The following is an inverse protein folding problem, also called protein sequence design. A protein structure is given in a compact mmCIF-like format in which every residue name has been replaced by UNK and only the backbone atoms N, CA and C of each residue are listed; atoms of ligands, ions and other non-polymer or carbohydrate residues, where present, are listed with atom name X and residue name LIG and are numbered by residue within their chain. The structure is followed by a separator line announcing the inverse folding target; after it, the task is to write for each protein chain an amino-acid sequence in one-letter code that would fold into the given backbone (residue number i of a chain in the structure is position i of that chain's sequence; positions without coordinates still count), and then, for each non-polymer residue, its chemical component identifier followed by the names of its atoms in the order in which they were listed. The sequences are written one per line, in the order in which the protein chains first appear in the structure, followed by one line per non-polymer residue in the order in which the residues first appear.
data_IF_933846562168
#
_entry.id   IF_933846562168
#
_cell.length_a   1.000
_cell.length_b   1.000
_cell.length_c   1.000
_cell.angle_alpha   90.00
_cell.angle_beta   90.00
_cell.angle_gamma   90.00
#
_symmetry.space_group_name_H-M   'P 1'
#
loop_
_entity.id
_entity.type
_entity.pdbx_description
1 polymer ?
#
# COMPACT_ATOMS: atom_id res chain seq x y z
N UNK A 1 0.57 19.39 -12.65
CA UNK A 1 0.03 18.14 -12.77
C UNK A 1 -0.64 17.71 -11.38
N UNK A 2 -2.26 17.24 -11.46
CA UNK A 2 -2.46 16.76 -10.19
C UNK A 2 -1.65 15.04 -10.00
N UNK A 3 -1.11 14.96 -9.19
CA UNK A 3 -0.50 13.20 -8.73
C UNK A 3 -1.52 12.77 -8.03
N UNK A 4 -2.67 12.52 -7.72
CA UNK A 4 -3.84 12.22 -7.54
C UNK A 4 -4.73 11.56 -9.37
N UNK A 5 -4.88 13.06 -10.10
CA UNK A 5 -5.69 12.51 -11.12
C UNK A 5 -4.76 11.73 -11.99
N UNK A 6 -3.71 12.06 -12.17
CA UNK A 6 -2.57 11.49 -12.96
C UNK A 6 -2.49 9.86 -12.87
N UNK A 7 -2.30 9.87 -10.97
CA UNK A 7 -2.29 7.94 -10.62
C UNK A 7 -3.29 7.35 -11.24
N UNK A 8 -4.91 8.22 -10.58
CA UNK A 8 -6.14 7.64 -11.13
C UNK A 8 -5.89 7.13 -12.64
N UNK A 9 -5.86 7.93 -13.44
CA UNK A 9 -6.08 7.75 -14.54
C UNK A 9 -4.71 6.06 -15.19
N UNK A 10 -3.89 6.52 -14.52
CA UNK A 10 -2.84 5.62 -15.07
C UNK A 10 -3.29 4.00 -14.69
N UNK A 11 -4.24 3.59 -13.71
CA UNK A 11 -4.08 2.31 -12.68
C UNK A 11 -5.43 2.43 -13.32
N UNK A 12 -6.72 3.22 -13.61
CA UNK A 12 -7.62 2.93 -13.75
C UNK A 12 -8.53 3.75 -14.57
N UNK A 13 -7.67 4.47 -15.56
CA UNK A 13 -8.43 4.88 -16.85
C UNK A 13 -9.09 3.95 -17.61
N UNK A 14 -8.52 2.91 -17.63
CA UNK A 14 -9.70 2.11 -18.70
C UNK A 14 -11.48 1.88 -17.65
N UNK A 15 -11.30 1.53 -16.58
CA UNK A 15 -12.55 1.38 -15.96
C UNK A 15 -13.15 2.86 -16.29
N UNK A 16 -12.81 4.03 -16.13
CA UNK A 16 -13.29 5.18 -15.82
C UNK A 16 -13.70 5.50 -17.45
N UNK A 17 -13.21 5.32 -18.51
CA UNK A 17 -13.69 5.59 -20.01
C UNK A 17 -13.78 7.10 -19.84
N UNK A 18 -12.82 7.61 -19.52
CA UNK A 18 -12.18 9.08 -19.80
C UNK A 18 -13.30 9.63 -18.77
N UNK A 19 -14.23 9.37 -17.75
CA UNK A 19 -14.95 10.54 -16.79
C UNK A 19 -14.08 11.20 -16.70
N UNK A 20 -14.55 12.94 -15.82
CA UNK A 20 -13.58 13.56 -15.13
C UNK A 20 -13.51 12.84 -14.40
N UNK A 21 -11.83 12.89 -13.82
CA UNK A 21 -11.58 12.72 -12.50
C UNK A 21 -11.77 13.51 -11.65
N UNK A 22 -12.36 13.43 -10.48
CA UNK A 22 -11.82 14.94 -9.42
C UNK A 22 -10.62 14.70 -8.99
N UNK A 23 -10.39 16.06 -8.32
CA UNK A 23 -9.14 16.43 -7.76
C UNK A 23 -9.12 16.47 -6.11
N UNK A 24 -9.90 15.33 -5.50
CA UNK A 24 -9.99 14.93 -3.63
C UNK A 24 -10.13 13.48 -3.97
N UNK A 25 -9.44 13.22 -2.59
CA UNK A 25 -9.41 12.10 -2.18
C UNK A 25 -10.41 11.21 -1.49
N UNK A 26 -11.76 11.86 -1.50
CA UNK A 26 -13.20 11.65 -1.27
C UNK A 26 -13.99 11.18 -2.27
N UNK A 27 -13.77 12.27 -3.44
CA UNK A 27 -14.60 12.20 -4.38
C UNK A 27 -13.64 11.13 -5.48
N UNK A 28 -12.64 10.94 -4.90
CA UNK A 28 -11.96 9.69 -6.36
C UNK A 28 -12.28 8.80 -5.87
N UNK A 29 -12.44 8.31 -4.25
CA UNK A 29 -12.90 6.63 -3.63
C UNK A 29 -14.21 6.82 -4.09
N UNK A 30 -15.02 7.76 -4.17
CA UNK A 30 -16.51 7.60 -4.34
C UNK A 30 -16.73 7.24 -6.06
N UNK A 31 -15.92 8.03 -6.86
CA UNK A 31 -16.12 7.57 -8.15
C UNK A 31 -15.34 6.16 -8.09
N UNK A 32 -14.30 5.65 -8.26
CA UNK A 32 -13.65 4.29 -7.94
C UNK A 32 -14.70 3.41 -6.88
N UNK A 33 -15.43 3.84 -6.24
CA UNK A 33 -16.14 2.54 -5.43
C UNK A 33 -17.49 2.31 -6.42
N UNK A 34 -18.21 3.37 -7.31
CA UNK A 34 -18.94 3.05 -8.72
C UNK A 34 -18.80 2.17 -9.12
N UNK A 35 -17.45 1.69 -9.00
CA UNK A 35 -16.92 0.59 -10.27
C UNK A 35 -16.13 -0.16 -9.57
N UNK A 36 -16.83 -0.59 -8.18
CA UNK A 36 -16.22 -1.55 -7.81
C UNK A 36 -15.11 -1.95 -6.91
N UNK A 37 -14.29 -0.54 -7.25
CA UNK A 37 -12.95 -0.29 -7.23
C UNK A 37 -12.67 0.11 -5.17
N UNK A 38 -12.26 -0.16 -4.32
CA UNK A 38 -12.16 0.29 -2.85
C UNK A 38 -11.06 1.25 -2.76
N UNK A 39 -10.61 1.80 -2.22
CA UNK A 39 -8.89 2.97 -2.30
C UNK A 39 -9.00 3.43 -0.70
N UNK A 40 -7.41 2.60 -0.28
CA UNK A 40 -6.94 3.77 0.59
C UNK A 40 -5.78 4.24 0.88
N UNK A 41 -5.78 5.24 0.67
CA UNK A 41 -4.72 6.72 0.93
C UNK A 41 -3.90 6.38 1.80
N UNK A 42 -3.50 5.90 3.05
CA UNK A 42 -2.81 5.78 4.00
C UNK A 42 -2.88 4.33 4.65
N UNK A 43 -1.54 4.07 5.11
CA UNK A 43 -1.36 2.41 5.81
C UNK A 43 -2.17 2.23 6.74
N UNK A 44 -2.62 3.23 7.78
CA UNK A 44 -3.44 2.49 8.64
C UNK A 44 -4.78 2.19 8.11
N UNK A 45 -5.22 3.06 7.67
CA UNK A 45 -6.70 2.60 6.76
C UNK A 45 -6.20 1.38 5.81
N UNK A 46 -5.20 1.21 4.93
CA UNK A 46 -5.75 -0.14 4.41
C UNK A 46 -5.08 -1.15 5.73
N UNK A 47 -4.50 -0.86 6.76
CA UNK A 47 -4.23 -2.22 7.30
C UNK A 47 -4.94 -2.41 8.06
N UNK A 48 -5.90 -1.93 8.38
CA UNK A 48 -7.69 -1.64 9.31
C UNK A 48 -8.49 -2.22 8.03
N UNK A 49 -8.33 -2.04 7.03
CA UNK A 49 -9.00 -2.49 5.51
C UNK A 49 -9.06 -4.04 5.60
N UNK A 50 -7.53 -4.65 5.79
CA UNK A 50 -7.11 -5.55 5.27
C UNK A 50 -7.53 -6.39 6.38
N UNK A 51 -6.72 -6.75 7.80
CA UNK A 51 -7.67 -7.16 9.21
C UNK A 51 -8.93 -7.38 9.34
N UNK A 52 -10.00 -6.72 8.65
CA UNK A 52 -11.33 -6.75 8.35
C UNK A 52 -11.78 -8.04 7.37
N UNK A 53 -12.08 -9.28 7.85
CA UNK A 53 -12.24 -10.36 7.08
C UNK A 53 -13.15 -10.38 6.08
N UNK A 54 -14.67 -9.69 6.90
CA UNK A 54 -15.58 -9.80 5.64
C UNK A 54 -15.44 -8.64 4.24
N UNK A 55 -14.45 -7.88 4.88
CA UNK A 55 -14.30 -6.81 3.77
C UNK A 55 -12.90 -7.38 2.94
N UNK A 56 -12.07 -8.41 3.07
CA UNK A 56 -11.23 -8.81 2.38
C UNK A 56 -11.45 -10.25 1.64
N UNK A 57 -12.55 -10.68 2.23
CA UNK A 57 -13.67 -11.65 1.42
C UNK A 57 -13.83 -11.00 -0.21
N UNK A 58 -14.23 -10.13 0.23
CA UNK A 58 -15.19 -9.29 -1.23
C UNK A 58 -13.94 -8.58 -2.18
N UNK A 59 -12.79 -9.24 -1.93
CA UNK A 59 -11.87 -8.82 -2.98
C UNK A 59 -10.76 -9.53 -3.93
N UNK A 60 -11.30 -9.24 -4.73
CA UNK A 60 -10.75 -10.30 -5.92
C UNK A 60 -9.12 -10.26 -5.78
N UNK A 61 -8.30 -8.90 -6.34
CA UNK A 61 -7.33 -8.25 -6.24
C UNK A 61 -7.02 -6.93 -5.45
N UNK A 62 -5.44 -7.37 -5.54
CA UNK A 62 -5.09 -6.20 -4.30
C UNK A 62 -3.87 -4.98 -4.87
N UNK A 63 -3.88 -4.00 -5.58
CA UNK A 63 -2.74 -2.97 -6.33
C UNK A 63 -2.45 -2.59 -4.75
N UNK A 64 -0.96 -2.49 -4.76
CA UNK A 64 -0.06 -1.37 -3.57
C UNK A 64 0.81 -0.93 -4.07
N UNK A 65 0.67 0.04 -3.43
CA UNK A 65 1.74 1.39 -3.82
C UNK A 65 3.25 1.22 -2.96
N UNK A 66 4.17 0.77 -2.80
CA UNK A 66 5.23 0.57 -2.24
C UNK A 66 5.24 2.38 -1.01
N UNK A 67 5.21 3.09 -1.56
CA UNK A 67 5.17 4.07 -0.93
C UNK A 67 3.68 5.09 -0.32
N UNK A 68 3.51 4.53 0.75
CA UNK A 68 2.11 5.02 1.77
C UNK A 68 2.50 5.77 2.46
N UNK A 69 2.05 6.69 2.63
CA UNK A 69 1.80 7.56 3.98
C UNK A 69 1.50 6.90 5.25
N UNK A 70 2.02 7.05 6.50
CA UNK A 70 1.25 6.07 7.62
C UNK A 70 0.30 6.26 8.57
N UNK A 71 0.06 7.98 8.03
CA UNK A 71 -0.75 8.55 8.94
C UNK A 71 0.12 9.52 10.18
N UNK A 72 -0.91 10.62 10.55
CA UNK A 72 -0.07 10.59 12.02
C UNK A 72 -0.98 10.04 13.42
N UNK A 73 -1.48 9.67 13.10
CA UNK A 73 -2.19 8.84 14.20
C UNK A 73 -1.39 7.79 14.55
N UNK A 74 -1.00 7.86 15.83
CA UNK A 74 -0.48 7.12 16.76
C UNK A 74 -1.79 5.95 17.19
N UNK A 75 -1.46 4.47 16.72
CA UNK A 75 -2.41 3.84 17.00
C UNK A 75 -1.73 2.22 17.37
N UNK A 76 -2.46 1.53 18.57
CA UNK A 76 -1.71 0.55 18.94
C UNK A 76 -1.56 -0.96 18.08
N UNK A 77 -1.98 -0.80 16.75
CA UNK A 77 -1.63 -1.23 15.42
C UNK A 77 -0.29 -1.01 14.96
N UNK A 78 0.03 0.13 14.85
CA UNK A 78 1.39 0.79 13.95
C UNK A 78 2.32 0.42 15.65
N UNK A 79 1.92 1.17 16.80
CA UNK A 79 3.24 0.25 17.96
C UNK A 79 3.55 -1.01 17.93
N UNK A 80 2.65 -1.67 17.60
CA UNK A 80 3.25 -3.12 17.46
C UNK A 80 3.73 -3.48 16.46
N UNK A 81 3.54 -3.00 15.01
CA UNK A 81 4.32 -3.10 14.34
C UNK A 81 5.79 -3.00 14.60
N UNK A 82 5.90 -1.34 14.78
CA UNK A 82 7.24 -0.59 15.21
C UNK A 82 7.68 -1.56 16.20
N UNK A 83 7.35 -1.98 17.19
CA UNK A 83 7.77 -2.79 18.13
C UNK A 83 8.49 -4.32 17.34
N UNK A 84 7.53 -4.98 16.91
CA UNK A 84 7.93 -6.52 16.60
C UNK A 84 8.94 -6.41 15.45
N UNK A 85 9.06 -4.99 14.40
CA UNK A 85 9.46 -5.12 13.09
C UNK A 85 10.28 -3.67 12.90
N UNK A 86 10.61 -3.14 13.94
CA UNK A 86 11.04 -1.31 13.69
C UNK A 86 12.11 -1.05 14.74
N UNK A 87 12.09 -1.88 15.49
CA UNK A 87 12.77 -1.67 16.45
C UNK A 87 12.54 -0.26 17.68
N UNK A 88 11.03 -0.48 17.60
CA UNK A 88 10.35 1.30 18.65
C UNK A 88 10.28 0.45 19.91
N UNK A 89 11.19 0.93 21.16
CA UNK A 89 11.19 0.42 22.27
C UNK A 89 10.66 1.82 23.47
N UNK A 90 9.07 1.50 23.68
CA UNK A 90 8.89 2.39 24.41
C UNK A 90 9.20 3.15 25.34
N UNK A 91 9.48 4.29 25.76
CA UNK A 91 9.92 4.65 27.35
C UNK A 91 8.97 5.82 28.21
N UNK A 92 8.66 4.92 28.98
CA UNK A 92 7.27 5.38 29.52
C UNK A 92 8.23 6.65 30.75
N UNK A 93 9.01 6.85 31.01
CA UNK A 93 9.84 7.59 32.15
C UNK A 93 10.29 9.14 31.18
N UNK A 94 10.64 9.12 29.83
CA UNK A 94 11.06 10.07 29.11
C UNK A 94 10.59 9.79 28.25
N UNK A 95 9.03 10.98 27.68
CA UNK A 95 8.47 11.06 26.56
C UNK A 95 9.46 11.99 25.37
N UNK A 96 10.57 12.44 25.71
CA UNK A 96 11.42 12.81 24.56
C UNK A 96 12.14 11.68 23.99
N UNK A 97 12.42 10.44 24.36
CA UNK A 97 13.20 9.96 24.11
C UNK A 97 12.14 8.78 23.13
N UNK A 98 11.20 8.41 23.99
CA UNK A 98 9.81 7.96 23.16
C UNK A 98 9.62 8.86 21.88
N UNK A 99 9.57 9.78 21.75
CA UNK A 99 9.31 10.38 20.71
C UNK A 99 9.91 10.25 19.39
N UNK A 100 11.22 10.31 19.65
CA UNK A 100 12.32 9.95 18.89
C UNK A 100 12.78 8.64 18.50
N UNK A 101 12.40 7.34 19.39
CA UNK A 101 12.57 6.15 19.40
C UNK A 101 11.44 5.61 18.47
N UNK A 102 10.36 6.51 18.42
CA UNK A 102 8.94 6.35 17.87
C UNK A 102 9.35 7.12 16.55
N UNK A 103 9.81 8.31 15.96
CA UNK A 103 10.03 8.99 14.42
C UNK A 103 11.08 8.03 14.44
N UNK A 104 12.05 7.61 14.72
CA UNK A 104 13.06 6.41 13.95
C UNK A 104 12.46 5.49 13.60
N UNK A 105 11.74 4.67 14.59
CA UNK A 105 11.13 3.17 13.82
C UNK A 105 9.66 3.83 12.41
N UNK A 106 9.32 4.31 12.95
CA UNK A 106 7.82 5.06 11.86
C UNK A 106 9.10 5.50 10.44
N UNK A 107 10.47 6.02 10.35
CA UNK A 107 10.87 6.61 9.34
C UNK A 107 11.43 5.38 8.77
N UNK A 108 11.94 4.44 9.38
CA UNK A 108 12.12 2.76 8.76
C UNK A 108 11.39 2.25 7.98
N UNK A 109 9.70 2.38 8.59
CA UNK A 109 8.54 1.73 7.72
C UNK A 109 8.16 2.61 6.51
N UNK A 110 8.22 3.73 6.62
CA UNK A 110 7.75 4.63 5.78
C UNK A 110 8.46 4.23 3.99
N UNK A 111 9.60 4.04 4.12
CA UNK A 111 10.03 3.56 2.15
C UNK A 111 9.21 2.35 2.50
N UNK A 112 9.03 1.46 3.16
CA UNK A 112 8.81 -0.10 2.88
C UNK A 112 7.18 -0.53 3.47
N UNK A 113 6.03 0.36 3.98
CA UNK A 113 5.27 0.50 4.04
C UNK A 113 4.18 -0.09 3.28
N UNK A 114 4.15 0.10 1.81
CA UNK A 114 3.46 -1.41 1.23
C UNK A 114 3.73 -2.04 1.37
N UNK A 115 5.22 -2.98 1.75
CA UNK A 115 5.42 -4.30 1.68
C UNK A 115 5.57 -4.67 3.10
N UNK A 116 5.23 -3.87 3.97
CA UNK A 116 4.54 -4.21 5.02
C UNK A 116 2.76 -4.57 5.05
N UNK A 117 2.17 -3.86 4.32
CA UNK A 117 0.69 -4.77 3.89
C UNK A 117 0.83 -5.59 3.07
N UNK A 118 1.67 -6.24 2.07
CA UNK A 118 1.96 -7.15 1.31
C UNK A 118 1.93 -8.51 2.04
N UNK A 119 3.29 -8.15 3.44
CA UNK A 119 3.63 -9.13 4.54
C UNK A 119 2.09 -9.46 5.40
N UNK A 120 1.54 -8.46 5.72
CA UNK A 120 0.18 -8.69 6.32
C UNK A 120 -0.41 -9.82 5.56
N UNK A 121 -0.71 -9.28 4.09
CA UNK A 121 -1.62 -9.64 3.50
C UNK A 121 -1.57 -11.50 3.22
N UNK A 122 0.18 -11.73 2.89
CA UNK A 122 0.02 -12.68 2.41
C UNK A 122 0.50 -13.75 3.64
N UNK A 123 1.66 -13.07 4.82
CA UNK A 123 1.87 -14.67 5.76
C UNK A 123 0.96 -14.18 6.96
N UNK A 124 0.42 -13.13 6.84
CA UNK A 124 -0.87 -13.54 8.35
C UNK A 124 -2.76 -14.34 7.79
N UNK A 125 -2.99 -13.40 6.75
CA UNK A 125 -4.30 -13.80 6.22
C UNK A 125 -4.03 -14.36 4.90
N UNK A 126 -2.93 -15.19 4.16
CA UNK A 126 -3.46 -15.86 3.66
C UNK A 126 -3.86 -15.63 2.30
N UNK A 127 -3.79 -14.45 1.65
CA UNK A 127 -4.14 -13.45 0.68
C UNK A 127 -3.06 -14.43 -0.67
N UNK A 128 -3.85 -14.75 -1.65
CA UNK A 128 -3.19 -15.26 -2.96
C UNK A 128 -2.00 -14.32 -3.71
N UNK A 129 -0.96 -14.48 -3.28
CA UNK A 129 0.11 -13.65 -4.13
C UNK A 129 0.24 -13.20 -5.29
N UNK A 130 -0.17 -13.85 -6.32
CA UNK A 130 -1.19 -13.87 -7.64
C UNK A 130 -1.86 -13.12 -7.66
N UNK A 131 -2.42 -12.80 -7.26
CA UNK A 131 -3.64 -11.88 -7.18
C UNK A 131 -3.00 -10.46 -6.35
N UNK A 132 -1.61 -9.76 -6.31
CA UNK A 132 -1.30 -8.79 -5.95
C UNK A 132 -0.54 -8.22 -6.61
N UNK A 133 -0.71 -6.94 -7.01
CA UNK A 133 -0.04 -5.95 -7.62
C UNK A 133 1.12 -5.28 -6.93
N UNK A 134 2.23 -4.85 -7.11
CA UNK A 134 2.76 -3.50 -6.98
C UNK A 134 2.60 -2.80 -7.83
N UNK A 135 2.31 -1.45 -7.77
CA UNK A 135 2.23 -0.71 -8.65
C UNK A 135 2.97 0.89 -8.16
N UNK A 136 4.16 1.23 -8.56
CA UNK A 136 4.81 2.56 -7.95
C UNK A 136 5.86 3.20 -8.40
N UNK A 137 5.88 4.81 -8.76
CA UNK A 137 6.67 4.93 -9.23
C UNK A 137 8.15 5.19 -8.87
N UNK A 138 8.68 4.33 -7.50
CA UNK A 138 9.69 4.85 -6.69
C UNK A 138 10.54 3.41 -7.33
N UNK A 139 11.34 3.80 -8.35
CA UNK A 139 12.35 2.98 -8.78
C UNK A 139 13.68 2.80 -8.78
N UNK A 140 14.07 2.95 -7.37
CA UNK A 140 15.05 3.18 -7.04
C UNK A 140 15.23 1.98 -5.29
N UNK A 141 13.42 2.39 -4.58
CA UNK A 141 13.54 1.38 -3.95
C UNK A 141 12.42 -0.13 -4.59
N UNK A 142 12.21 0.17 -5.54
CA UNK A 142 11.79 -1.52 -6.47
C UNK A 142 13.21 -2.04 -6.40
N UNK A 143 14.72 -1.74 -6.53
CA UNK A 143 15.84 -2.22 -6.66
C UNK A 143 16.13 -3.31 -5.40
N UNK A 144 16.08 -2.14 -4.69
CA UNK A 144 16.26 -3.03 -3.80
C UNK A 144 15.78 -3.86 -2.67
N UNK A 145 14.26 -3.64 -2.84
CA UNK A 145 13.46 -5.02 -2.64
C UNK A 145 13.40 -6.05 -3.40
N UNK A 146 13.45 -5.98 -4.70
CA UNK A 146 13.52 -7.05 -5.55
C UNK A 146 15.13 -8.01 -5.30
N UNK A 147 15.98 -6.97 -4.77
CA UNK A 147 17.39 -7.78 -4.13
C UNK A 147 17.06 -8.81 -2.89
N UNK A 148 16.14 -8.27 -2.28
CA UNK A 148 16.13 -8.87 -0.78
C UNK A 148 15.08 -9.96 -1.09
N UNK A 149 14.29 -10.03 -1.67
CA UNK A 149 13.51 -11.06 -2.72
C UNK A 149 13.76 -12.11 -3.20
N UNK A 150 14.71 -11.96 -3.51
CA UNK A 150 16.36 -12.62 -4.54
C UNK A 150 17.17 -13.15 -3.35
N UNK A 151 17.41 -12.31 -2.55
CA UNK A 151 18.27 -13.08 -1.07
C UNK A 151 17.39 -13.69 -0.82
N UNK A 152 16.39 -13.29 0.11
CA UNK A 152 15.44 -14.76 0.67
C UNK A 152 15.17 -15.58 -0.20
N UNK A 153 15.08 -15.73 -1.23
CA UNK A 153 14.57 -17.32 -2.57
C UNK A 153 13.15 -16.98 -2.43
N UNK A 154 12.15 -15.92 -2.15
CA UNK A 154 10.96 -15.63 -2.50
C UNK A 154 10.73 -15.02 -3.41
N UNK A 155 9.79 -15.40 -4.08
CA UNK A 155 8.91 -15.12 -5.44
C UNK A 155 8.18 -14.02 -5.50
N UNK A 156 9.05 -12.76 -6.01
CA UNK A 156 8.86 -11.73 -6.10
C UNK A 156 6.80 -11.43 -6.69
N UNK A 157 6.55 -10.70 -5.66
CA UNK A 157 5.20 -10.26 -6.61
C UNK A 157 5.12 -9.43 -7.96
N UNK A 158 4.82 -9.22 -9.18
CA UNK A 158 4.59 -8.45 -10.13
C UNK A 158 4.69 -6.83 -9.66
N UNK A 159 5.63 -6.73 -10.16
CA UNK A 159 6.00 -5.47 -9.74
C UNK A 159 5.38 -4.00 -11.35
N UNK A 160 5.14 -3.11 -11.97
CA UNK A 160 4.97 -2.61 -12.57
C UNK A 160 5.04 -1.18 -12.44
N UNK A 161 5.55 0.28 -12.84
CA UNK A 161 5.15 1.70 -13.02
C UNK A 161 4.10 1.66 -13.09
N UNK A 162 3.69 2.99 -12.45
CA UNK A 162 2.31 3.63 -12.76
C UNK A 162 2.44 4.93 -14.04
N UNK A 163 3.75 4.23 -14.71
CA UNK A 163 4.01 5.14 -16.11
C UNK A 163 3.97 4.46 -17.05
N UNK A 164 4.00 2.69 -16.69
CA UNK A 164 3.52 1.43 -17.68
C UNK A 164 1.93 1.29 -17.71
N UNK A 165 1.46 2.16 -17.67
CA UNK A 165 -0.15 2.67 -17.92
C UNK A 165 -1.10 1.28 -18.69
N UNK A 166 -0.22 1.17 -20.12
CA UNK A 166 -0.93 0.10 -20.95
C UNK A 166 -1.11 -1.63 -20.12
N UNK A 167 0.26 -1.74 -19.35
CA UNK A 167 0.51 -3.27 -18.87
C UNK A 167 -0.33 -3.18 -17.21
N UNK A 168 -0.17 -1.68 -16.75
CA UNK A 168 -1.17 -1.84 -15.11
C UNK A 168 -2.67 -1.83 -15.41
N UNK A 169 -2.98 -1.31 -16.39
CA UNK A 169 -4.50 -1.15 -17.07
C UNK A 169 -4.93 -2.47 -17.58
N UNK A 170 -4.03 -3.39 -18.11
CA UNK A 170 -4.41 -4.72 -18.69
C UNK A 170 -4.51 -5.47 -17.97
N UNK A 171 -3.28 -5.90 -16.89
CA UNK A 171 -3.81 -6.48 -15.48
C UNK A 171 -4.80 -6.65 -14.35
N UNK A 172 -5.33 -5.49 -14.31
CA UNK A 172 -6.48 -4.73 -13.95
C UNK A 172 -7.68 -5.66 -15.10
N UNK A 173 -7.86 -5.40 -16.02
CA UNK A 173 -8.94 -5.84 -17.03
C UNK A 173 -8.76 -7.58 -16.51
N UNK A 174 -8.06 -8.01 -16.69
CA UNK A 174 -7.71 -9.67 -16.89
C UNK A 174 -8.23 -10.47 -15.30
N UNK A 175 -8.16 -9.61 -14.27
CA UNK A 175 -8.83 -9.96 -13.06
C UNK A 175 -9.85 -9.80 -12.90
N UNK A 176 -11.16 -9.12 -14.03
CA UNK A 176 -12.02 -8.85 -13.31
C UNK A 176 -13.11 -9.96 -14.09
#
# INVERSE_FOLDING_TARGET
MNTLISTTESVFGHLLANQPIPNTDKAVKKLLKEHGVLVEFMFLNGLKFIRNPQKLLSVDYVILDIYILIGSDDSEALNKILQDYYEYEPQPDDESADELSFDKAKGRLIPVAGYQLYIELVMALGFPKEHILFCSNHAEEQKDIQAVFKQAKIELPLLLSKDDKAEVQAWVKERR
#
